data_IF_545343199784
#
_entry.id   IF_545343199784
#
_cell.length_a   1.000
_cell.length_b   1.000
_cell.length_c   1.000
_cell.angle_alpha   90.00
_cell.angle_beta   90.00
_cell.angle_gamma   90.00
#
_symmetry.space_group_name_H-M   'P 1'
#
loop_
_entity.id
_entity.type
_entity.pdbx_description
1 polymer ?
#
# COMPACT_ATOMS: atom_id res chain seq x y z
N UNK A 1 0.69 -2.84 23.83
CA UNK A 1 0.41 -1.43 23.64
C UNK A 1 0.06 -1.53 22.08
N UNK A 2 -1.07 -0.78 21.39
CA UNK A 2 -0.73 -0.72 19.82
C UNK A 2 0.51 0.10 19.46
N UNK A 3 0.99 -0.19 18.34
CA UNK A 3 2.16 0.68 17.53
C UNK A 3 2.16 0.33 16.06
N UNK A 4 2.72 1.59 15.95
CA UNK A 4 3.07 1.76 14.36
C UNK A 4 4.63 1.23 14.21
N UNK A 5 5.17 0.74 13.60
CA UNK A 5 6.81 0.32 13.44
C UNK A 5 6.89 0.28 12.06
N UNK A 6 8.26 0.80 12.04
CA UNK A 6 9.15 0.51 10.63
C UNK A 6 9.02 -0.85 10.43
N UNK A 7 8.88 -1.13 8.62
CA UNK A 7 9.33 -2.08 8.13
C UNK A 7 10.63 -2.36 8.23
N UNK A 8 10.95 -3.80 7.89
CA UNK A 8 12.73 -4.33 8.30
C UNK A 8 12.41 -5.38 7.09
N UNK A 9 13.44 -5.60 6.39
CA UNK A 9 13.80 -7.27 5.66
C UNK A 9 13.01 -8.50 6.05
N UNK A 10 13.46 -8.35 7.54
CA UNK A 10 12.37 -9.66 8.03
C UNK A 10 11.45 -9.15 7.80
N UNK A 11 10.46 -8.28 7.43
CA UNK A 11 9.04 -8.20 7.44
C UNK A 11 8.57 -8.94 6.05
N UNK A 12 9.25 -9.38 5.25
CA UNK A 12 9.01 -10.03 3.77
C UNK A 12 7.61 -10.79 3.65
N UNK A 13 7.89 -11.86 5.00
CA UNK A 13 6.45 -13.04 4.67
C UNK A 13 5.09 -12.59 5.12
N UNK A 14 5.06 -11.09 5.89
CA UNK A 14 4.48 -10.09 6.64
C UNK A 14 3.76 -9.69 5.26
N UNK A 15 4.47 -9.30 4.64
CA UNK A 15 4.03 -8.00 3.10
C UNK A 15 3.49 -8.70 2.16
N UNK A 16 3.76 -10.13 2.21
CA UNK A 16 3.04 -11.03 1.26
C UNK A 16 1.98 -11.46 1.66
N UNK A 17 1.55 -11.54 2.79
CA UNK A 17 -0.09 -11.70 3.25
C UNK A 17 -0.85 -10.46 3.16
N UNK A 18 -0.51 -9.01 3.39
CA UNK A 18 -0.46 -7.76 2.91
C UNK A 18 -1.01 -7.65 1.51
N UNK A 19 -0.17 -8.01 0.36
CA UNK A 19 -0.15 -7.57 -0.76
C UNK A 19 -1.59 -8.39 -1.06
N UNK A 20 -1.87 -9.63 -0.60
CA UNK A 20 -2.82 -10.73 -1.17
C UNK A 20 -4.17 -9.96 -0.39
N UNK A 21 -4.18 -9.54 0.79
CA UNK A 21 -4.98 -8.72 1.38
C UNK A 21 -5.32 -7.23 0.79
N UNK A 22 -4.41 -6.83 -0.01
CA UNK A 22 -4.72 -5.24 -0.54
C UNK A 22 -5.69 -5.74 -2.27
N UNK A 23 -6.08 -6.82 -2.50
CA UNK A 23 -6.72 -7.72 -3.60
C UNK A 23 -7.90 -6.92 -2.82
N UNK A 24 -8.68 -6.43 -3.67
CA UNK A 24 -9.71 -5.71 -3.29
C UNK A 24 -11.04 -6.91 -4.21
N UNK A 25 -11.79 -7.56 -2.66
CA UNK A 25 -13.18 -8.43 -3.36
C UNK A 25 -14.42 -7.42 -3.14
N UNK A 26 -15.33 -7.84 -3.64
CA UNK A 26 -16.66 -7.07 -3.68
C UNK A 26 -17.54 -7.76 -2.80
N UNK A 27 -18.35 -7.40 -2.15
CA UNK A 27 -19.42 -8.33 -1.50
C UNK A 27 -19.78 -9.50 -2.57
N UNK A 28 -20.26 -10.88 -2.11
CA UNK A 28 -20.32 -11.47 -2.93
C UNK A 28 -19.54 -12.63 -3.66
N UNK A 29 -18.43 -11.83 -4.12
CA UNK A 29 -17.46 -12.24 -5.16
C UNK A 29 -16.25 -13.49 -4.51
N UNK A 30 -15.81 -14.48 -5.17
CA UNK A 30 -14.92 -15.35 -4.32
C UNK A 30 -13.76 -14.27 -4.21
N UNK A 31 -12.78 -14.77 -3.19
CA UNK A 31 -11.78 -14.55 -3.05
C UNK A 31 -10.53 -15.31 -4.26
N UNK A 32 -9.39 -13.85 -4.52
CA UNK A 32 -8.58 -14.50 -5.44
C UNK A 32 -7.49 -15.87 -4.74
N UNK A 33 -7.44 -16.72 -5.28
CA UNK A 33 -6.40 -17.92 -4.87
C UNK A 33 -4.87 -17.15 -4.73
N UNK A 34 -4.58 -17.88 -3.67
CA UNK A 34 -3.21 -17.37 -3.49
C UNK A 34 -2.07 -17.34 -4.49
N UNK A 35 -2.01 -18.47 -5.39
CA UNK A 35 -1.58 -18.35 -6.36
C UNK A 35 -1.34 -17.51 -7.14
N UNK A 36 -2.14 -15.98 -7.22
CA UNK A 36 -2.15 -14.98 -7.67
C UNK A 36 -0.52 -14.06 -7.55
N UNK A 37 -0.50 -14.51 -6.02
CA UNK A 37 0.96 -13.82 -5.40
C UNK A 37 2.23 -14.56 -6.47
N UNK A 38 2.27 -15.79 -7.49
CA UNK A 38 3.23 -16.13 -7.86
C UNK A 38 3.34 -15.41 -9.25
N UNK A 39 2.62 -14.45 -9.75
CA UNK A 39 2.74 -14.05 -10.79
C UNK A 39 3.22 -12.70 -10.85
N UNK A 40 4.05 -12.27 -12.48
CA UNK A 40 5.08 -11.37 -12.24
C UNK A 40 4.92 -10.36 -11.85
N UNK A 41 3.63 -9.51 -12.27
CA UNK A 41 3.05 -8.54 -12.01
C UNK A 41 2.87 -8.19 -10.59
N UNK A 42 2.19 -9.17 -9.89
CA UNK A 42 2.28 -9.15 -8.38
C UNK A 42 3.42 -9.53 -7.07
N UNK A 43 4.18 -9.96 -8.07
CA UNK A 43 6.09 -10.20 -7.18
C UNK A 43 6.52 -9.10 -6.91
N UNK A 44 6.46 -7.70 -7.81
CA UNK A 44 7.41 -6.63 -8.25
C UNK A 44 7.07 -6.26 -6.72
N UNK A 45 6.00 -6.01 -6.11
CA UNK A 45 5.51 -5.53 -5.28
C UNK A 45 6.39 -5.60 -3.56
N UNK A 46 6.40 -6.93 -3.50
CA UNK A 46 7.31 -7.10 -2.21
C UNK A 46 8.46 -8.22 -2.58
N UNK A 47 8.52 -8.80 -3.28
CA UNK A 47 9.93 -9.61 -3.46
C UNK A 47 11.36 -8.90 -3.50
N UNK A 48 12.12 -9.48 -2.48
CA UNK A 48 13.40 -8.46 -2.03
C UNK A 48 13.25 -7.70 -1.33
N UNK A 49 12.14 -7.72 -0.55
CA UNK A 49 12.06 -6.01 0.18
C UNK A 49 13.16 -5.97 1.27
N UNK A 50 13.01 -4.42 1.36
CA UNK A 50 14.46 -4.07 1.68
C UNK A 50 15.72 -3.58 0.83
N UNK A 51 15.16 -3.20 -0.37
CA UNK A 51 16.08 -2.58 -1.37
C UNK A 51 15.90 -1.24 -1.15
N UNK A 52 17.26 -0.36 -2.03
CA UNK A 52 17.07 0.97 -1.97
C UNK A 52 16.00 1.51 -2.15
N UNK A 53 14.96 2.74 -0.97
CA UNK A 53 14.06 3.17 -1.57
C UNK A 53 12.74 2.39 -1.20
N UNK A 54 12.94 1.20 -0.57
CA UNK A 54 11.77 0.50 0.14
C UNK A 54 11.12 1.29 1.53
N UNK A 55 10.43 1.88 1.52
CA UNK A 55 10.05 2.23 2.89
C UNK A 55 8.24 1.56 3.69
N UNK A 56 8.26 1.72 4.69
CA UNK A 56 7.06 1.22 5.36
C UNK A 56 6.89 1.20 6.54
N UNK A 57 5.71 0.97 7.09
CA UNK A 57 5.28 0.62 8.35
C UNK A 57 4.73 -0.71 8.68
N UNK A 58 4.15 -0.99 9.95
CA UNK A 58 3.97 -2.37 10.43
C UNK A 58 2.23 -2.03 11.58
N UNK A 59 1.67 -2.03 11.26
CA UNK A 59 0.55 -1.98 12.14
C UNK A 59 0.74 -2.72 13.16
N UNK A 60 1.23 -2.66 14.82
CA UNK A 60 0.80 -3.95 15.93
C UNK A 60 -0.42 -3.81 16.57
N UNK A 61 -1.06 -4.93 17.33
CA UNK A 61 -1.83 -4.72 17.65
C UNK A 61 -1.22 -5.01 19.67
N UNK A 62 -2.12 -4.83 20.45
CA UNK A 62 -1.90 -4.54 21.76
C UNK A 62 -1.22 -5.94 22.10
N UNK A 63 -1.47 -7.21 21.22
CA UNK A 63 -0.80 -8.39 21.87
C UNK A 63 0.85 -8.51 21.12
N UNK A 64 1.11 -7.49 20.13
CA UNK A 64 2.35 -7.21 19.91
C UNK A 64 2.18 -8.29 18.40
N UNK A 65 1.12 -8.62 17.57
CA UNK A 65 0.73 -9.35 16.41
C UNK A 65 0.71 -8.09 15.65
N UNK A 66 1.16 -8.39 14.21
CA UNK A 66 0.51 -7.42 12.79
C UNK A 66 -0.28 -7.66 12.25
N UNK A 67 -0.96 -6.39 11.97
CA UNK A 67 -2.48 -6.95 11.67
C UNK A 67 -2.66 -5.35 10.53
N UNK A 68 -1.63 -5.09 10.12
CA UNK A 68 -1.71 -4.60 9.00
C UNK A 68 -0.15 -3.67 8.30
N UNK A 69 -0.16 -2.91 7.21
CA UNK A 69 0.87 -2.56 6.31
C UNK A 69 0.80 -1.26 5.70
N UNK A 70 1.22 -0.42 5.51
CA UNK A 70 1.73 0.44 4.38
C UNK A 70 3.31 0.36 4.13
N UNK A 71 3.18 0.82 2.51
CA UNK A 71 4.30 0.40 2.05
C UNK A 71 4.79 1.57 0.64
N UNK A 72 6.15 1.97 0.63
CA UNK A 72 6.08 2.31 -0.70
C UNK A 72 7.29 1.68 -1.48
N UNK A 73 7.29 1.75 -2.58
CA UNK A 73 8.49 0.98 -3.49
C UNK A 73 8.29 1.87 -5.06
N UNK A 74 9.71 2.65 -5.28
CA UNK A 74 9.71 2.65 -6.61
C UNK A 74 9.76 1.91 -7.58
N UNK A 75 9.11 1.92 -9.17
CA UNK A 75 9.23 1.32 -9.75
C UNK A 75 10.06 2.27 -11.10
N UNK A 76 9.69 1.29 -12.44
CA UNK A 76 10.43 1.99 -13.63
C UNK A 76 9.55 1.74 -14.66
N UNK A 77 9.70 2.60 -15.77
CA UNK A 77 9.54 2.32 -17.43
C UNK A 77 9.13 0.76 -17.78
N UNK A 78 10.38 0.37 -17.46
CA UNK A 78 10.34 -1.02 -17.91
C UNK A 78 10.19 -2.33 -16.53
N UNK A 79 9.48 -1.74 -15.72
CA UNK A 79 8.56 -2.71 -14.54
C UNK A 79 7.12 -2.10 -13.80
N UNK A 80 6.63 -1.07 -14.97
CA UNK A 80 5.86 -0.38 -14.20
C UNK A 80 4.68 -1.09 -13.45
N UNK A 81 4.75 -0.72 -11.92
CA UNK A 81 3.87 -0.94 -11.19
C UNK A 81 1.68 -0.74 -11.36
N UNK A 82 1.08 -0.96 -10.93
CA UNK A 82 -0.44 -0.81 -11.13
C UNK A 82 -0.57 0.76 -11.01
N UNK A 83 -0.36 1.54 -10.52
CA UNK A 83 -0.16 2.92 -10.37
C UNK A 83 0.51 3.50 -10.30
N UNK A 84 1.73 3.42 -11.04
CA UNK A 84 2.72 4.35 -11.50
C UNK A 84 2.51 5.07 -12.70
N UNK A 85 2.88 6.89 -12.47
CA UNK A 85 2.96 7.44 -12.66
C UNK A 85 4.93 7.81 -13.79
N UNK A 86 5.31 7.98 -12.46
CA UNK A 86 6.80 8.41 -12.52
C UNK A 86 7.62 7.88 -11.67
N UNK A 87 9.07 7.78 -12.36
CA UNK A 87 9.89 7.09 -11.78
C UNK A 87 10.50 7.36 -10.18
N UNK A 88 10.00 8.64 -10.56
CA UNK A 88 10.39 9.69 -9.23
C UNK A 88 9.52 9.81 -8.08
N UNK A 89 8.22 9.14 -8.46
CA UNK A 89 7.15 8.77 -8.13
C UNK A 89 6.57 7.94 -7.24
N UNK A 90 7.11 7.35 -6.52
CA UNK A 90 6.70 5.98 -5.78
C UNK A 90 5.23 5.47 -5.66
N UNK A 91 4.82 4.04 -5.51
CA UNK A 91 3.59 3.39 -5.29
C UNK A 91 3.68 3.50 -4.13
N UNK A 92 2.46 3.55 -3.35
CA UNK A 92 2.15 2.74 -2.57
C UNK A 92 0.96 2.06 -2.67
N UNK A 93 0.98 1.03 -1.38
CA UNK A 93 0.27 0.09 -0.89
C UNK A 93 0.04 0.18 0.29
N UNK A 94 -1.04 -0.56 0.41
CA UNK A 94 -1.81 -0.52 2.08
C UNK A 94 -2.68 -1.17 2.28
N UNK A 95 -2.61 -2.67 3.25
CA UNK A 95 -3.42 -3.31 3.59
C UNK A 95 -3.57 -3.88 5.10
N UNK A 96 -5.29 -4.02 5.70
CA UNK A 96 -5.14 -4.66 6.91
C UNK A 96 -5.47 -5.83 7.29
N UNK A 97 -5.64 -6.98 7.75
CA UNK A 97 -6.06 -7.74 8.01
C UNK A 97 -8.09 -7.44 8.21
N UNK A 98 -8.79 -8.58 7.45
CA UNK A 98 -10.00 -8.25 7.42
C UNK A 98 -10.96 -7.86 8.86
N UNK A 99 -10.63 -9.32 10.05
CA UNK A 99 -10.82 -8.09 11.06
C UNK A 99 -10.56 -6.71 11.94
N UNK A 100 -9.56 -6.64 11.02
CA UNK A 100 -8.74 -5.26 11.51
C UNK A 100 -9.36 -3.59 11.09
N UNK A 101 -10.16 -3.98 9.79
CA UNK A 101 -10.53 -2.90 9.02
C UNK A 101 -11.88 -1.99 9.83
N UNK A 102 -11.95 -0.75 9.36
CA UNK A 102 -12.67 -0.17 9.85
C UNK A 102 -12.23 0.57 11.48
N UNK A 103 -11.14 0.58 12.22
CA UNK A 103 -10.34 0.57 13.49
C UNK A 103 -9.64 2.08 13.71
N UNK A 104 -9.91 2.47 12.26
CA UNK A 104 -8.29 3.87 12.16
C UNK A 104 -6.85 3.75 12.37
N UNK A 105 -6.75 2.60 11.98
CA UNK A 105 -5.47 1.49 11.78
C UNK A 105 -5.35 2.57 10.38
N UNK A 106 -5.97 2.50 8.76
CA UNK A 106 -5.28 2.94 7.79
C UNK A 106 -5.03 4.54 8.01
N UNK A 107 -5.68 5.08 8.69
CA UNK A 107 -5.14 6.25 8.97
C UNK A 107 -4.05 6.90 9.74
N UNK A 108 -3.87 6.01 10.84
CA UNK A 108 -2.46 6.04 11.53
C UNK A 108 -0.85 5.38 10.65
N UNK A 109 -1.05 4.78 9.60
CA UNK A 109 -0.60 3.95 8.98
C UNK A 109 -0.10 5.31 7.90
N UNK A 110 -1.33 5.81 7.03
CA UNK A 110 -1.23 7.13 6.32
C UNK A 110 -0.27 8.01 7.23
N UNK A 111 -0.80 8.49 8.73
CA UNK A 111 0.41 9.23 8.76
C UNK A 111 1.80 9.61 9.15
N UNK A 112 1.93 7.78 9.69
CA UNK A 112 3.35 7.09 9.54
C UNK A 112 4.19 7.72 8.64
N UNK A 113 3.30 6.95 7.24
CA UNK A 113 4.15 7.51 6.05
C UNK A 113 4.34 8.39 5.55
N UNK A 114 3.15 9.21 5.34
CA UNK A 114 3.31 10.79 5.01
C UNK A 114 4.32 11.35 5.85
N UNK A 115 4.69 11.23 7.17
CA UNK A 115 5.35 11.96 8.06
C UNK A 115 7.07 11.62 7.30
N UNK A 116 7.36 10.25 7.28
CA UNK A 116 8.54 9.70 6.67
C UNK A 116 9.21 10.29 5.47
N UNK A 117 7.68 10.08 4.48
CA UNK A 117 8.33 10.66 3.20
C UNK A 117 8.88 12.27 3.39
N UNK A 118 7.92 12.81 3.80
CA UNK A 118 8.21 14.53 3.70
C UNK A 118 9.65 14.58 4.92
N UNK A 119 10.34 13.66 5.59
CA UNK A 119 11.48 13.98 6.14
C UNK A 119 12.45 13.47 4.81
N UNK A 120 12.28 12.32 4.05
CA UNK A 120 13.22 11.46 2.95
C UNK A 120 12.80 13.15 1.82
N UNK A 121 11.96 13.45 1.84
CA UNK A 121 11.82 14.69 0.75
C UNK A 121 11.48 14.47 -0.43
N UNK A 122 10.53 13.04 -0.48
CA UNK A 122 9.78 12.83 -1.06
C UNK A 122 8.51 13.84 -1.46
N UNK A 123 8.57 14.04 -2.77
CA UNK A 123 7.45 15.13 -3.50
C UNK A 123 5.71 14.70 -3.93
N UNK A 124 6.01 13.36 -3.65
CA UNK A 124 4.32 12.69 -4.59
C UNK A 124 4.30 11.60 -4.04
N UNK A 125 3.28 11.23 -4.37
CA UNK A 125 3.42 9.70 -3.93
C UNK A 125 2.16 9.02 -4.99
N UNK A 126 2.14 8.07 -5.71
CA UNK A 126 1.12 7.39 -6.45
C UNK A 126 0.37 6.12 -5.89
N UNK A 127 -1.02 6.01 -6.21
CA UNK A 127 -1.41 4.45 -5.96
C UNK A 127 -2.36 4.06 -6.86
N UNK A 128 -3.00 2.83 -7.23
CA UNK A 128 -3.88 2.21 -7.78
C UNK A 128 -4.80 1.61 -6.50
N UNK A 129 -6.03 2.08 -7.20
CA UNK A 129 -7.04 1.67 -5.97
C UNK A 129 -8.60 0.87 -6.85
N UNK A 130 -8.97 0.11 -6.77
CA UNK A 130 -10.60 0.12 -7.47
C UNK A 130 -11.59 0.60 -6.90
N UNK A 131 -12.37 1.30 -8.02
CA UNK A 131 -13.55 2.44 -7.52
C UNK A 131 -14.42 1.85 -6.89
N UNK A 132 -14.62 0.42 -6.80
CA UNK A 132 -15.60 -0.01 -5.62
C UNK A 132 -15.00 -0.30 -4.36
N UNK A 133 -13.91 0.04 -4.28
CA UNK A 133 -13.75 0.16 -3.05
C UNK A 133 -13.31 1.80 -2.33
N UNK A 134 -15.00 1.94 -2.15
CA UNK A 134 -14.75 3.27 -1.63
C UNK A 134 -14.50 3.82 -0.61
N UNK A 135 -14.32 3.14 0.26
CA UNK A 135 -13.58 3.10 1.96
C UNK A 135 -12.09 3.92 1.42
N UNK A 136 -11.56 2.91 0.96
CA UNK A 136 -10.18 3.37 0.68
C UNK A 136 -10.14 4.64 -0.12
N UNK A 137 -10.91 4.57 -1.11
CA UNK A 137 -10.80 5.87 -2.10
C UNK A 137 -11.53 7.28 -1.09
N UNK A 138 -12.25 7.23 -0.73
CA UNK A 138 -12.43 7.96 0.84
C UNK A 138 -11.01 8.62 1.47
N UNK A 139 -10.84 7.47 2.10
CA UNK A 139 -9.30 7.79 3.14
C UNK A 139 -7.94 7.89 2.18
N UNK A 140 -7.93 7.85 0.93
CA UNK A 140 -6.89 8.50 0.44
C UNK A 140 -7.32 9.96 -0.02
N UNK A 141 -8.66 10.20 -0.77
CA UNK A 141 -8.84 11.47 -0.57
C UNK A 141 -8.52 12.75 0.12
N UNK A 142 -8.90 11.99 1.76
CA UNK A 142 -8.83 12.93 3.28
C UNK A 142 -7.31 13.15 2.98
N UNK A 143 -6.17 12.19 2.49
CA UNK A 143 -4.83 12.64 2.91
C UNK A 143 -4.36 12.97 1.68
N UNK A 144 -5.47 14.02 0.41
CA UNK A 144 -4.85 14.77 -0.76
C UNK A 144 -4.62 14.06 -2.28
N UNK A 145 -5.14 12.81 -2.12
CA UNK A 145 -5.13 11.91 -3.14
C UNK A 145 -5.70 12.35 -4.34
N UNK A 146 -5.68 12.78 -5.74
CA UNK A 146 -6.37 13.38 -6.64
C UNK A 146 -6.28 11.92 -8.04
N UNK A 147 -7.56 11.86 -8.43
CA UNK A 147 -7.30 11.19 -9.57
C UNK A 147 -6.35 11.92 -11.20
N UNK A 148 -5.88 10.92 -11.34
CA UNK A 148 -4.83 10.73 -12.26
C UNK A 148 -5.36 10.47 -13.46
N UNK A 149 -5.59 9.49 -13.81
CA UNK A 149 -6.22 8.28 -14.84
C UNK A 149 -6.50 6.58 -14.29
N UNK A 150 -6.20 5.92 -15.17
CA UNK A 150 -6.95 4.83 -14.65
C UNK A 150 -6.26 3.75 -15.51
N UNK A 151 -5.96 2.76 -15.18
CA UNK A 151 -4.98 1.33 -15.63
C UNK A 151 -6.03 0.40 -15.27
N UNK A 152 -6.70 0.01 -16.44
CA UNK A 152 -7.49 -1.43 -16.54
C UNK A 152 -8.72 -0.74 -16.08
N UNK A 153 -9.24 -1.43 -14.99
CA UNK A 153 -10.90 -1.01 -14.17
C UNK A 153 -10.11 -0.32 -12.84
N UNK A 154 -8.97 0.19 -12.61
CA UNK A 154 -8.50 0.72 -11.41
C UNK A 154 -8.58 2.23 -11.95
N UNK A 155 -8.51 2.89 -11.07
CA UNK A 155 -8.11 4.74 -10.58
C UNK A 155 -6.67 4.69 -10.08
N UNK A 156 -5.98 5.27 -10.92
CA UNK A 156 -4.53 5.71 -10.63
C UNK A 156 -4.63 7.10 -9.94
N UNK A 157 -4.10 7.37 -8.85
CA UNK A 157 -4.30 8.23 -8.15
C UNK A 157 -2.86 8.74 -7.39
N UNK A 158 -2.53 9.90 -7.38
CA UNK A 158 -1.45 10.95 -7.04
C UNK A 158 -1.87 11.92 -5.71
N UNK A 159 -0.66 12.12 -4.78
CA UNK A 159 -1.28 13.24 -3.73
C UNK A 159 0.39 13.93 -3.73
N UNK A 160 0.31 15.18 -3.09
CA UNK A 160 1.28 15.48 -2.55
C UNK A 160 2.38 15.60 -1.22
N UNK A 161 3.29 15.19 -1.22
CA UNK A 161 3.32 14.66 -0.02
C UNK A 161 3.96 15.92 0.93
N UNK A 162 3.06 16.61 1.66
CA UNK A 162 3.11 17.95 2.61
C UNK A 162 3.23 17.68 4.39
#
# INVERSE_FOLDING_TARGET
MESIRMTTAADENFLWDMLYESLYVQDGDEPFSRDVLEEPFMQKYVAGWGRAGDLGYIAMNAEGVPVGSITIRFFDEANKGFGFVHEDIPELGMALRPACRGQGWGTRLMQALFTEMKEKGIKQVSLSVAPENTAAVRLYKRFGFREVGMFGTSITMVADVR
#
